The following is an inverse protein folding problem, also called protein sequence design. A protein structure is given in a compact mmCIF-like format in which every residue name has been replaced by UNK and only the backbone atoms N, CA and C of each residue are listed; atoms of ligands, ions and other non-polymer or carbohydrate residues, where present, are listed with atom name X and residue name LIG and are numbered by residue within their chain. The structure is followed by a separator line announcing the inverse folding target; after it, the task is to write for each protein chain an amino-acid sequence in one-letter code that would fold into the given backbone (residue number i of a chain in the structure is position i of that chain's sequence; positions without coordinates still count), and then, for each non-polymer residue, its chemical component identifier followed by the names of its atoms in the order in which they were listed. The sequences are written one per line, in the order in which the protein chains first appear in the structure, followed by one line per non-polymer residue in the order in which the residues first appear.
data_IF_485533873726
#
_entry.id   IF_485533873726
#
_cell.length_a   1.000
_cell.length_b   1.000
_cell.length_c   1.000
_cell.angle_alpha   90.00
_cell.angle_beta   90.00
_cell.angle_gamma   90.00
#
_symmetry.space_group_name_H-M   'P 1'
#
loop_
_entity.id
_entity.type
_entity.pdbx_description
1 polymer ?
#
# COMPACT_ATOMS: atom_id res chain seq x y z
N UNK A 1 -12.01 17.61 -0.48
CA UNK A 1 -10.87 17.17 -0.74
C UNK A 1 -9.81 17.03 -0.27
N UNK A 2 -9.66 15.23 -0.02
CA UNK A 2 -8.27 14.89 0.94
C UNK A 2 -6.61 15.02 0.57
N UNK A 3 -6.35 15.75 1.32
CA UNK A 3 -4.94 16.16 1.56
C UNK A 3 -4.01 14.44 1.42
N UNK A 4 -3.98 13.73 0.60
CA UNK A 4 -3.08 12.54 0.96
C UNK A 4 -2.01 12.92 1.10
N UNK A 5 -1.28 13.04 2.79
CA UNK A 5 -0.20 13.76 3.03
C UNK A 5 0.89 13.01 2.21
N UNK A 6 1.73 13.71 1.89
CA UNK A 6 2.81 13.38 1.05
C UNK A 6 3.97 12.74 1.91
N UNK A 7 3.60 12.09 3.21
CA UNK A 7 4.20 10.95 4.26
C UNK A 7 4.20 9.62 3.89
N UNK A 8 2.52 9.57 3.18
CA UNK A 8 2.91 7.61 2.83
C UNK A 8 2.69 7.77 0.49
N UNK A 9 3.46 8.80 0.71
CA UNK A 9 4.31 8.24 -0.93
C UNK A 9 5.43 7.74 -0.88
N UNK A 10 5.70 6.58 -1.98
CA UNK A 10 7.26 6.11 -1.98
C UNK A 10 7.78 7.32 -2.66
N UNK A 11 9.51 7.40 -2.01
CA UNK A 11 10.54 7.97 -2.75
C UNK A 11 10.70 8.17 -4.31
N UNK A 12 11.10 9.68 -4.37
CA UNK A 12 11.17 10.16 -5.61
C UNK A 12 11.93 9.50 -6.07
N UNK A 13 13.58 9.06 -5.76
CA UNK A 13 14.02 8.17 -6.30
C UNK A 13 14.11 7.13 -6.90
N UNK A 14 12.83 6.35 -7.04
CA UNK A 14 12.74 4.93 -7.63
C UNK A 14 11.99 5.45 -9.19
N UNK A 15 11.73 6.75 -9.07
CA UNK A 15 11.35 7.22 -10.53
C UNK A 15 12.18 6.64 -11.76
N UNK A 16 11.19 6.66 -12.94
CA UNK A 16 11.96 6.05 -14.10
C UNK A 16 12.50 4.62 -13.70
N UNK A 17 12.03 4.17 -12.90
CA UNK A 17 12.93 2.61 -12.94
C UNK A 17 12.16 1.97 -13.81
N UNK A 18 13.50 1.09 -14.84
CA UNK A 18 12.54 0.09 -16.26
C UNK A 18 12.37 -1.18 -15.54
N UNK A 19 13.51 -1.45 -14.61
CA UNK A 19 13.82 -2.89 -13.91
C UNK A 19 13.27 -2.76 -12.64
N UNK A 20 13.12 -3.55 -12.34
CA UNK A 20 13.07 -3.55 -10.92
C UNK A 20 14.11 -4.42 -10.16
N UNK A 21 15.40 -4.67 -9.89
CA UNK A 21 16.20 -5.40 -9.52
C UNK A 21 16.10 -5.32 -7.70
N UNK A 22 16.80 -6.06 -6.72
CA UNK A 22 16.37 -6.33 -5.58
C UNK A 22 17.30 -4.88 -4.55
N UNK A 23 18.38 -4.61 -5.61
CA UNK A 23 18.88 -3.35 -5.07
C UNK A 23 17.93 -2.11 -5.32
N UNK A 24 16.78 -2.48 -6.21
CA UNK A 24 15.76 -1.74 -7.16
C UNK A 24 14.77 -1.40 -5.77
N UNK A 25 14.75 -2.25 -5.09
CA UNK A 25 13.53 -2.50 -3.65
C UNK A 25 13.95 -1.36 -3.04
N UNK A 26 15.43 -1.77 -2.66
CA UNK A 26 16.01 -0.95 -1.30
C UNK A 26 15.38 0.75 -1.26
N UNK A 27 15.29 0.95 -2.90
CA UNK A 27 15.08 2.48 -3.14
C UNK A 27 13.52 3.01 -2.78
N UNK A 28 13.02 2.19 -2.36
CA UNK A 28 11.96 2.23 -1.54
C UNK A 28 11.60 2.00 -0.86
N UNK A 29 12.79 2.58 0.51
CA UNK A 29 13.31 2.52 1.54
C UNK A 29 12.72 4.02 2.59
N UNK A 30 11.80 4.15 2.75
CA UNK A 30 11.22 5.67 3.35
C UNK A 30 11.42 5.63 5.02
N UNK A 31 11.81 6.77 5.59
CA UNK A 31 12.00 6.99 7.66
C UNK A 31 10.34 7.78 7.36
N UNK A 32 9.80 7.60 8.30
CA UNK A 32 8.97 8.61 8.69
C UNK A 32 8.86 9.02 10.15
N UNK A 33 8.20 10.19 10.47
CA UNK A 33 8.10 10.39 12.03
C UNK A 33 6.30 10.38 12.26
N UNK A 34 5.88 9.44 12.83
CA UNK A 34 4.73 9.05 13.15
C UNK A 34 4.26 9.96 14.70
N UNK A 35 3.30 11.23 14.78
CA UNK A 35 2.95 11.04 16.51
C UNK A 35 2.25 9.71 16.95
N UNK A 36 2.04 8.94 17.83
CA UNK A 36 1.75 7.41 18.59
C UNK A 36 1.32 7.82 20.01
N UNK A 37 0.23 6.77 19.88
CA UNK A 37 0.33 6.82 21.57
C UNK A 37 0.37 5.42 22.16
N UNK A 38 1.15 5.09 22.74
CA UNK A 38 1.27 3.99 23.57
C UNK A 38 -0.14 3.64 24.36
N UNK A 39 -0.39 2.46 23.97
CA UNK A 39 -1.64 2.29 24.79
C UNK A 39 -1.80 0.61 25.33
N UNK A 40 -2.30 0.46 26.34
CA UNK A 40 -3.10 -0.99 26.93
C UNK A 40 -3.32 -1.82 25.75
N UNK A 41 -3.06 -3.25 25.58
CA UNK A 41 -3.57 -3.76 24.77
C UNK A 41 -5.01 -4.61 25.09
N UNK A 42 -5.15 -5.08 26.42
CA UNK A 42 -6.32 -5.34 27.06
C UNK A 42 -7.51 -4.09 26.81
N UNK A 43 -7.15 -2.88 27.38
CA UNK A 43 -8.03 -1.85 27.05
C UNK A 43 -8.84 -1.17 25.14
N UNK A 44 -7.63 -1.71 24.22
CA UNK A 44 -8.02 -1.21 23.28
C UNK A 44 -9.54 -1.04 22.59
N UNK A 45 -10.53 -2.22 23.02
CA UNK A 45 -11.59 -2.76 22.63
C UNK A 45 -12.21 -1.21 22.49
N UNK A 46 -12.51 -0.93 24.50
CA UNK A 46 -12.97 0.52 24.69
C UNK A 46 -13.04 1.76 23.48
N UNK A 47 -11.70 1.91 22.82
CA UNK A 47 -12.05 2.79 22.22
C UNK A 47 -11.62 2.24 20.36
N UNK A 48 -11.90 1.83 20.17
CA UNK A 48 -12.18 1.06 19.06
C UNK A 48 -13.17 1.26 18.63
N UNK A 49 -13.98 2.36 17.39
CA UNK A 49 -14.70 2.99 17.01
C UNK A 49 -15.43 4.07 17.58
N UNK A 50 -14.11 4.86 18.25
CA UNK A 50 -14.16 5.92 18.42
C UNK A 50 -14.01 7.03 17.37
N UNK A 51 -14.81 7.82 16.42
CA UNK A 51 -14.01 8.23 15.18
C UNK A 51 -13.51 9.95 16.03
N UNK A 52 -13.51 10.17 16.91
CA UNK A 52 -12.55 11.16 17.84
C UNK A 52 -11.59 10.80 17.77
N UNK A 53 -10.85 9.44 17.77
CA UNK A 53 -8.88 8.79 17.84
C UNK A 53 -9.59 8.62 16.40
N UNK A 54 -10.26 7.57 15.83
CA UNK A 54 -10.07 6.76 14.51
C UNK A 54 -9.83 7.70 13.25
N UNK A 55 -10.43 8.76 12.89
CA UNK A 55 -10.64 9.31 11.83
C UNK A 55 -9.37 10.32 11.85
N UNK A 56 -8.76 10.19 12.56
CA UNK A 56 -7.08 10.98 12.83
C UNK A 56 -5.46 10.12 12.99
N UNK A 57 -6.41 8.61 12.88
CA UNK A 57 -5.66 7.43 12.50
C UNK A 57 -4.64 7.38 10.98
N UNK A 58 -3.54 6.70 11.22
CA UNK A 58 -2.87 6.19 9.61
C UNK A 58 -4.09 5.44 9.21
N UNK A 59 -4.27 5.28 7.66
CA UNK A 59 -4.75 4.25 7.02
C UNK A 59 -3.97 3.43 7.10
N UNK A 60 -4.67 1.82 6.91
CA UNK A 60 -3.76 0.92 6.64
C UNK A 60 -2.86 0.85 5.40
N UNK A 61 -1.58 0.62 5.73
CA UNK A 61 -0.59 0.98 4.44
C UNK A 61 -0.14 -0.65 3.99
N UNK A 62 0.03 -1.52 5.17
CA UNK A 62 0.59 -2.89 5.21
C UNK A 62 0.03 -3.44 6.77
N UNK A 63 0.30 -4.45 6.72
CA UNK A 63 0.03 -5.72 8.00
C UNK A 63 0.72 -4.96 9.22
N UNK A 64 1.89 -4.35 9.04
CA UNK A 64 3.44 -3.48 9.89
C UNK A 64 2.82 -2.69 10.27
N UNK A 65 2.18 -1.65 9.51
CA UNK A 65 2.05 -0.28 9.34
C UNK A 65 0.25 0.21 8.89
N UNK A 66 -0.56 0.17 10.35
CA UNK A 66 -1.30 0.14 10.49
C UNK A 66 -2.00 0.86 11.47
N UNK A 67 -3.41 1.30 11.57
CA UNK A 67 -4.00 2.54 12.96
C UNK A 67 -2.83 1.81 14.41
N UNK A 68 -3.61 0.57 14.60
CA UNK A 68 -2.75 0.08 15.84
C UNK A 68 -1.44 -0.98 15.81
N UNK A 69 -0.89 -0.71 15.62
CA UNK A 69 0.16 -1.59 15.59
C UNK A 69 1.05 -1.85 16.53
N UNK A 70 1.36 -3.58 16.66
CA UNK A 70 1.67 -4.43 17.69
C UNK A 70 3.45 -3.49 17.93
N UNK A 71 3.31 -3.49 19.47
CA UNK A 71 4.81 -3.61 19.97
C UNK A 71 5.34 -4.77 20.05
N UNK A 72 6.78 -5.19 19.79
CA UNK A 72 6.99 -6.41 20.37
C UNK A 72 7.62 -6.53 21.64
N UNK A 73 6.75 -8.03 22.87
CA UNK A 73 7.47 -8.09 23.76
C UNK A 73 6.82 -7.17 25.10
N UNK A 74 5.72 -6.38 24.48
CA UNK A 74 4.95 -5.60 25.73
C UNK A 74 3.53 -6.15 25.47
N UNK A 75 2.36 -5.70 26.91
CA UNK A 75 1.38 -5.88 26.50
C UNK A 75 0.56 -4.85 26.09
N UNK A 76 1.51 -3.42 25.00
CA UNK A 76 0.95 -2.37 24.84
C UNK A 76 1.44 -2.56 23.25
N UNK A 77 0.01 -1.77 22.75
CA UNK A 77 0.12 -1.31 21.15
C UNK A 77 0.79 -0.29 20.67
N UNK A 78 1.30 0.49 19.88
CA UNK A 78 0.91 1.94 19.46
C UNK A 78 -0.72 2.16 18.53
N UNK A 79 -0.86 3.37 18.98
CA UNK A 79 -2.08 3.69 18.13
C UNK A 79 -1.16 5.12 17.25
N UNK A 80 -1.14 4.73 15.85
CA UNK A 80 -0.61 5.49 14.71
C UNK A 80 -1.38 6.54 14.31
N UNK A 81 -0.89 7.83 14.39
CA UNK A 81 -1.72 9.16 13.88
C UNK A 81 -1.55 9.88 12.47
N UNK A 82 -2.48 10.23 11.88
CA UNK A 82 -1.69 11.06 10.22
C UNK A 82 -1.25 12.49 11.11
N UNK A 83 0.15 12.84 10.75
CA UNK A 83 0.71 13.85 11.27
C UNK A 83 -0.45 15.87 10.91
N UNK A 84 -0.76 15.77 9.46
CA UNK A 84 -1.65 16.53 8.73
C UNK A 84 -2.62 16.68 9.27
N UNK A 85 -3.21 15.32 10.04
CA UNK A 85 -4.58 15.82 10.49
C UNK A 85 -4.64 16.25 12.09
N UNK A 86 -3.50 16.17 12.65
CA UNK A 86 -3.33 16.83 14.33
C UNK A 86 -2.95 18.00 13.96
N UNK A 87 -3.38 18.86 15.21
CA UNK A 87 -3.41 20.00 15.95
C UNK A 87 -3.68 20.16 17.44
N UNK A 88 -2.89 20.91 17.94
CA UNK A 88 -2.75 21.06 19.05
C UNK A 88 -4.10 20.94 20.10
N UNK A 89 -5.67 21.31 19.16
CA UNK A 89 -6.87 21.08 19.71
C UNK A 89 -7.51 19.98 19.91
N UNK A 90 -6.98 18.86 18.39
CA UNK A 90 -7.06 17.53 17.82
C UNK A 90 -6.71 17.03 19.00
N UNK A 91 -5.38 16.64 19.09
CA UNK A 91 -4.54 16.10 20.29
C UNK A 91 -5.18 16.07 21.87
N UNK A 92 -5.33 17.43 22.02
CA UNK A 92 -6.23 17.57 23.37
C UNK A 92 -7.84 16.94 23.53
N UNK A 93 -8.51 16.76 22.42
CA UNK A 93 -9.81 16.39 22.22
C UNK A 93 -9.72 14.46 22.52
N UNK A 94 -8.59 13.67 21.60
CA UNK A 94 -8.32 12.56 21.37
C UNK A 94 -7.63 12.30 23.13
N UNK A 95 -7.09 12.94 23.58
CA UNK A 95 -6.66 12.60 25.31
C UNK A 95 -7.98 12.50 25.99
N UNK A 96 -8.56 13.56 26.03
CA UNK A 96 -9.54 13.60 26.79
C UNK A 96 -10.58 12.46 26.20
N UNK A 97 -10.99 12.28 25.22
CA UNK A 97 -11.30 10.81 25.01
C UNK A 97 -11.11 9.67 24.95
N UNK A 98 -9.88 9.27 24.91
CA UNK A 98 -8.74 8.19 26.02
C UNK A 98 -9.40 7.90 27.21
N UNK A 99 -8.97 9.31 27.88
CA UNK A 99 -8.99 9.43 29.72
C UNK A 99 -10.73 9.25 30.07
N UNK A 100 -12.00 9.45 29.17
CA UNK A 100 -12.96 9.22 29.27
C UNK A 100 -13.63 7.56 29.45
N UNK A 101 -12.68 6.80 27.95
CA UNK A 101 -13.31 6.03 27.49
C UNK A 101 -13.15 4.93 28.21
N UNK A 102 -11.16 5.04 28.55
CA UNK A 102 -10.19 3.85 29.50
C UNK A 102 -10.06 4.35 30.70
N UNK A 103 -10.60 5.25 31.42
CA UNK A 103 -9.90 5.99 32.50
C UNK A 103 -8.68 5.86 32.54
N UNK A 104 -7.71 6.07 31.63
CA UNK A 104 -6.62 6.22 31.92
C UNK A 104 -5.84 7.55 31.29
N UNK A 105 -4.79 7.76 31.93
CA UNK A 105 -3.97 9.22 31.36
C UNK A 105 -2.58 8.57 30.42
N UNK A 106 -2.46 9.28 29.18
CA UNK A 106 -1.43 9.20 27.79
C UNK A 106 -1.09 10.14 27.63
N UNK A 107 -0.40 10.06 26.66
CA UNK A 107 0.54 11.48 26.08
C UNK A 107 0.93 10.68 24.58
N UNK A 108 0.87 12.04 23.95
CA UNK A 108 1.45 11.43 22.56
C UNK A 108 3.13 11.51 22.52
N UNK A 109 3.56 10.03 21.65
CA UNK A 109 5.24 10.43 21.70
C UNK A 109 5.41 10.52 20.17
N UNK A 110 6.58 10.38 19.54
CA UNK A 110 6.85 10.50 18.13
C UNK A 110 7.67 9.22 17.76
N UNK A 111 6.83 8.45 17.07
CA UNK A 111 7.78 7.29 16.53
C UNK A 111 8.18 7.25 14.93
N UNK A 112 8.98 6.93 15.50
CA UNK A 112 10.10 6.37 13.97
C UNK A 112 9.44 4.72 13.41
N UNK A 113 9.08 5.05 11.90
CA UNK A 113 8.59 4.02 11.00
C UNK A 113 9.33 4.06 9.86
N UNK A 114 10.24 2.90 9.40
CA UNK A 114 10.35 2.61 8.23
C UNK A 114 9.48 1.92 7.52
N UNK A 115 9.31 2.37 6.24
CA UNK A 115 8.44 1.80 5.22
C UNK A 115 9.07 0.99 4.10
N UNK A 116 9.26 0.07 4.05
CA UNK A 116 9.91 -0.54 3.24
C UNK A 116 8.95 -1.22 1.77
N UNK A 117 9.84 -1.93 0.95
CA UNK A 117 9.20 -2.32 -0.41
C UNK A 117 7.99 -2.85 -0.11
N UNK A 118 7.90 -3.74 0.59
CA UNK A 118 6.80 -5.03 1.01
C UNK A 118 5.73 -4.13 1.38
N UNK A 119 5.86 -2.97 1.71
CA UNK A 119 5.05 -1.96 2.99
C UNK A 119 4.07 -1.54 1.80
N UNK A 120 4.64 -1.17 0.46
CA UNK A 120 3.90 -0.44 -0.52
C UNK A 120 2.76 -1.08 -1.16
N UNK A 121 1.73 -0.88 -1.24
CA UNK A 121 0.85 -1.48 -2.55
C UNK A 121 1.34 -1.92 -4.01
N UNK A 122 1.03 -2.05 -5.04
CA UNK A 122 1.33 -2.36 -6.50
C UNK A 122 0.88 -1.47 -7.07
N UNK A 123 0.33 -0.69 -6.82
CA UNK A 123 -0.11 0.30 -7.69
C UNK A 123 0.58 1.98 -7.26
N UNK A 124 1.41 1.95 -5.14
CA UNK A 124 1.98 3.15 -5.12
C UNK A 124 3.44 2.38 -5.51
N UNK A 125 3.80 1.42 -6.02
CA UNK A 125 5.19 1.17 -6.49
C UNK A 125 5.46 1.14 -7.75
N UNK A 126 4.21 0.97 -8.82
CA UNK A 126 4.14 1.00 -9.81
C UNK A 126 4.05 2.63 -10.34
N UNK A 127 3.21 3.36 -9.61
CA UNK A 127 3.07 5.23 -9.84
C UNK A 127 4.30 5.98 -9.17
N UNK A 128 5.09 5.12 -8.51
CA UNK A 128 6.59 5.57 -8.11
C UNK A 128 7.52 5.46 -9.13
N UNK A 129 7.38 4.45 -9.59
CA UNK A 129 8.63 4.11 -10.90
C UNK A 129 8.43 5.08 -11.93
N UNK A 130 7.21 5.48 -12.07
CA UNK A 130 6.69 6.44 -13.97
C UNK A 130 7.41 7.63 -13.41
N UNK A 131 7.68 8.02 -14.67
CA UNK A 131 7.57 9.95 -14.99
C UNK A 131 6.32 10.39 -14.29
N UNK A 132 6.71 11.73 -13.93
CA UNK A 132 5.87 12.60 -13.20
C UNK A 132 4.91 12.77 -14.92
N UNK A 133 3.60 12.94 -14.45
CA UNK A 133 2.42 12.81 -15.03
C UNK A 133 1.76 11.67 -15.80
N UNK A 134 2.75 10.70 -15.61
CA UNK A 134 2.05 9.35 -16.32
C UNK A 134 1.50 8.31 -14.80
N UNK A 135 0.64 7.87 -15.40
CA UNK A 135 -0.34 6.85 -14.53
C UNK A 135 -0.63 5.81 -14.97
N UNK A 136 -0.13 4.74 -13.87
CA UNK A 136 -1.15 3.49 -14.19
C UNK A 136 -2.78 3.47 -13.27
N UNK A 137 -3.19 2.66 -14.56
CA UNK A 137 -4.49 2.60 -14.29
C UNK A 137 -5.71 1.64 -13.68
N UNK A 138 -4.89 0.69 -13.41
CA UNK A 138 -4.86 -1.04 -12.67
C UNK A 138 -4.57 -2.45 -13.27
N UNK A 139 -4.99 -3.19 -13.21
CA UNK A 139 -4.73 -4.29 -13.48
C UNK A 139 -5.97 -5.31 -13.11
N UNK A 140 -5.99 -6.17 -14.05
CA UNK A 140 -7.20 -7.75 -13.62
C UNK A 140 -6.38 -8.92 -12.92
N UNK A 141 -7.38 -9.33 -12.46
CA UNK A 141 -6.76 -10.78 -12.33
C UNK A 141 -7.33 -11.87 -12.43
N UNK A 142 -7.25 -13.38 -12.96
CA UNK A 142 -8.07 -14.33 -13.32
C UNK A 142 -7.16 -15.31 -12.51
N UNK A 143 -7.53 -15.85 -11.72
CA UNK A 143 -6.78 -17.11 -11.06
C UNK A 143 -5.64 -16.84 -10.87
N UNK A 144 -4.66 -17.00 -11.45
CA UNK A 144 -3.41 -16.66 -11.26
C UNK A 144 -2.58 -16.17 -12.27
N UNK A 145 -3.36 -15.66 -12.76
CA UNK A 145 -2.86 -14.86 -14.38
C UNK A 145 -3.21 -13.26 -13.88
N UNK A 146 -2.36 -12.39 -13.90
CA UNK A 146 -2.58 -10.58 -13.69
C UNK A 146 -2.54 -10.48 -15.29
N UNK A 147 -3.44 -9.35 -15.56
CA UNK A 147 -3.05 -8.88 -16.75
C UNK A 147 -3.38 -7.47 -17.00
N UNK A 148 -2.62 -6.96 -17.63
CA UNK A 148 -2.48 -5.35 -17.67
C UNK A 148 -3.06 -4.87 -19.08
N UNK A 149 -3.00 -3.26 -19.61
CA UNK A 149 -3.50 -2.85 -20.72
C UNK A 149 -2.60 -1.59 -21.10
N UNK A 150 -1.72 -2.11 -21.21
CA UNK A 150 -0.21 -0.90 -21.05
C UNK A 150 -0.30 -0.30 -22.39
N UNK A 151 -0.48 1.57 -21.97
CA UNK A 151 -0.07 2.59 -23.28
C UNK A 151 1.02 2.53 -23.77
N UNK A 152 1.56 3.15 -24.83
CA UNK A 152 2.43 2.98 -25.17
C UNK A 152 3.52 3.93 -24.29
N UNK A 153 3.33 4.96 -23.51
CA UNK A 153 3.78 5.50 -22.74
C UNK A 153 4.96 4.71 -21.38
N UNK A 154 3.44 3.36 -21.52
CA UNK A 154 4.16 2.80 -20.04
C UNK A 154 5.10 1.26 -20.71
N UNK A 155 4.71 1.03 -21.86
CA UNK A 155 6.02 -0.03 -22.24
C UNK A 155 7.61 0.27 -22.03
N UNK A 156 7.92 1.41 -21.88
CA UNK A 156 9.79 1.32 -21.39
C UNK A 156 9.63 0.72 -19.84
N UNK A 157 8.31 0.55 -19.23
CA UNK A 157 8.50 -0.02 -17.89
C UNK A 157 8.01 -1.29 -17.63
N UNK A 158 7.23 -1.75 -18.58
CA UNK A 158 7.02 -2.71 -18.68
C UNK A 158 6.94 -4.25 -17.83
N UNK A 159 8.76 -4.32 -18.14
CA UNK A 159 9.34 -5.42 -17.24
C UNK A 159 8.96 -5.11 -15.66
N UNK A 160 9.42 -3.95 -15.07
CA UNK A 160 9.29 -3.23 -13.88
C UNK A 160 7.90 -3.51 -13.52
N UNK A 161 6.39 -3.10 -14.17
CA UNK A 161 5.33 -3.17 -14.10
C UNK A 161 5.17 -4.81 -13.35
N UNK A 162 5.82 -5.74 -14.76
CA UNK A 162 5.38 -7.08 -14.40
C UNK A 162 5.76 -7.84 -13.38
N UNK A 163 7.21 -7.76 -12.80
CA UNK A 163 7.70 -8.00 -11.77
C UNK A 163 6.95 -7.21 -10.76
N UNK A 164 6.99 -6.13 -10.33
CA UNK A 164 5.92 -5.71 -8.62
C UNK A 164 4.63 -5.98 -8.86
N UNK A 165 4.43 -6.44 -10.17
CA UNK A 165 2.75 -7.40 -10.17
C UNK A 165 2.69 -8.65 -9.59
N UNK A 166 3.82 -9.08 -10.27
CA UNK A 166 4.15 -10.40 -9.81
C UNK A 166 4.07 -10.86 -8.45
N UNK A 167 5.29 -10.09 -7.53
CA UNK A 167 5.48 -10.00 -6.58
C UNK A 167 4.29 -9.88 -5.73
N UNK A 168 3.60 -8.53 -5.85
CA UNK A 168 3.14 -8.05 -4.66
C UNK A 168 1.53 -8.33 -4.80
N UNK A 169 1.05 -9.45 -6.06
CA UNK A 169 -0.17 -9.54 -6.11
C UNK A 169 -0.24 -11.21 -5.79
N UNK A 170 -1.31 -11.16 -4.87
CA UNK A 170 -1.55 -12.77 -3.93
C UNK A 170 -2.30 -13.56 -5.34
N UNK A 171 -1.56 -15.22 -4.88
CA UNK A 171 -1.73 -16.01 -6.04
C UNK A 171 -0.89 -16.10 -7.25
N UNK A 172 0.04 -14.86 -8.09
CA UNK A 172 0.52 -14.55 -9.44
C UNK A 172 1.61 -15.12 -9.51
N UNK A 173 0.95 -15.94 -10.27
CA UNK A 173 2.34 -16.79 -11.09
C UNK A 173 2.65 -16.01 -12.49
N UNK A 174 1.95 -15.29 -13.49
CA UNK A 174 2.39 -15.03 -14.37
C UNK A 174 1.34 -13.96 -14.82
N UNK A 175 2.42 -12.53 -14.94
CA UNK A 175 1.69 -11.13 -15.80
C UNK A 175 1.70 -11.02 -17.07
N UNK A 176 0.70 -10.64 -17.41
CA UNK A 176 1.08 -10.16 -19.28
C UNK A 176 0.30 -8.86 -19.37
N UNK A 177 0.65 -8.23 -20.51
CA UNK A 177 0.12 -7.19 -21.27
C UNK A 177 -1.37 -7.93 -22.10
N UNK A 178 -2.39 -7.43 -22.22
CA UNK A 178 -2.99 -7.76 -22.95
C UNK A 178 -2.72 -6.82 -24.39
N UNK A 179 -2.19 -6.80 -25.67
CA UNK A 179 -2.50 -6.11 -27.23
C UNK A 179 -3.68 -5.97 -27.32
N UNK A 180 -3.77 -4.39 -28.22
CA UNK A 180 -4.99 -4.35 -28.82
C UNK A 180 -4.75 -5.10 -30.44
N UNK A 181 -5.06 -6.13 -30.39
CA UNK A 181 -5.53 -6.82 -31.53
C UNK A 181 -6.63 -7.25 -31.71
N UNK A 182 -7.14 -7.04 -32.90
CA UNK A 182 -8.92 -7.22 -33.34
C UNK A 182 -8.44 -7.72 -34.44
N UNK A 183 -7.85 -8.81 -34.99
CA UNK A 183 -7.82 -9.26 -36.32
C UNK A 183 -8.05 -10.67 -36.72
N UNK A 184 -8.80 -11.27 -36.10
CA UNK A 184 -9.60 -12.96 -36.25
C UNK A 184 -10.78 -12.91 -35.89
N UNK A 185 -11.61 -13.71 -36.68
CA UNK A 185 -13.20 -14.82 -36.40
C UNK A 185 -13.68 -14.42 -35.19
N UNK A 186 -12.54 -14.83 -34.28
CA UNK A 186 -12.78 -15.19 -33.02
C UNK A 186 -12.18 -14.99 -31.99
N UNK A 187 -12.02 -13.08 -32.28
CA UNK A 187 -11.44 -11.95 -31.17
C UNK A 187 -10.42 -12.19 -30.02
N UNK A 188 -9.19 -13.40 -29.98
CA UNK A 188 -8.50 -13.33 -29.65
C UNK A 188 -7.17 -12.58 -29.58
N UNK A 189 -6.65 -12.24 -28.30
CA UNK A 189 -5.81 -11.41 -27.84
C UNK A 189 -4.19 -11.85 -27.88
N UNK A 190 -3.38 -10.76 -28.51
CA UNK A 190 -2.04 -11.58 -28.28
C UNK A 190 -1.40 -10.59 -26.75
N UNK A 191 -1.09 -11.54 -26.27
CA UNK A 191 -0.23 -11.58 -24.78
C UNK A 191 0.97 -11.36 -24.69
N UNK A 192 1.64 -10.52 -24.47
CA UNK A 192 3.44 -10.04 -24.11
C UNK A 192 3.09 -10.62 -22.53
N UNK A 193 4.05 -11.37 -22.42
CA UNK A 193 4.73 -11.97 -20.87
C UNK A 193 5.34 -10.51 -20.57
N UNK A 194 5.14 -10.38 -19.08
CA UNK A 194 5.66 -9.28 -18.62
C UNK A 194 6.87 -9.37 -17.45
N UNK A 195 6.34 -10.97 -17.23
CA UNK A 195 6.94 -11.24 -15.84
C UNK A 195 6.46 -12.78 -15.42
N UNK A 196 6.84 -13.93 -14.53
CA UNK A 196 6.37 -15.02 -14.19
C UNK A 196 6.59 -16.16 -15.54
N UNK A 197 6.05 -17.11 -15.22
CA UNK A 197 5.81 -18.19 -16.60
C UNK A 197 4.37 -18.15 -17.86
N UNK A 198 5.01 -18.66 -18.58
CA UNK A 198 4.36 -18.28 -19.70
C UNK A 198 3.16 -19.67 -20.09
N UNK A 199 2.42 -19.55 -18.58
CA UNK A 199 1.27 -20.16 -18.41
C UNK A 199 -0.67 -19.78 -18.74
N UNK A 200 -1.02 -19.88 -19.23
CA UNK A 200 -2.21 -19.38 -19.49
C UNK A 200 -3.84 -19.88 -18.87
N UNK A 201 -3.21 -21.40 -19.20
CA UNK A 201 -4.56 -22.00 -18.68
C UNK A 201 -4.50 -22.08 -16.85
N UNK A 202 -5.63 -21.41 -16.55
CA UNK A 202 -6.24 -20.95 -14.79
C UNK A 202 -7.53 -21.73 -14.55
N UNK A 203 -7.99 -22.27 -13.24
CA UNK A 203 -8.83 -22.17 -12.86
C UNK A 203 -9.70 -21.14 -11.77
N UNK A 204 -11.12 -20.74 -11.86
CA UNK A 204 -11.27 -19.81 -11.44
C UNK A 204 -12.85 -20.12 -10.37
N UNK A 205 -12.76 -19.91 -9.05
CA UNK A 205 -13.96 -20.64 -8.51
C UNK A 205 -15.20 -19.34 -8.31
N UNK A 206 -16.14 -19.16 -9.51
CA UNK A 206 -16.63 -17.92 -9.38
C UNK A 206 -18.19 -18.67 -8.48
N UNK A 207 -18.62 -18.24 -7.11
CA UNK A 207 -19.99 -18.54 -7.03
C UNK A 207 -19.57 -19.87 -6.39
N UNK A 208 -20.16 -20.02 -4.99
CA UNK A 208 -20.02 -21.16 -3.78
C UNK A 208 -21.55 -21.85 -4.49
#
# INVERSE_FOLDING_TARGET
MAATGTTFCPPKQVQRMRELTDEGKHRFRKEVVLPAIMFPANLISRIVGCKTIFDYTVKKLSNRIKPIMDIPSTSNKYILFEPDLLNAEIRSQILESISQLANISVDFEERHITIEYEDWSAKQCINAILPEGILFSGFSQVGHIVHVNLREELLPYKFAIGRILLEKTNNCKTVVNKLESIENEYRFFELDVLAGEANYITEVREGG
#
